data_IF_739382049097
#
_entry.id   IF_739382049097
#
_cell.length_a   1.000
_cell.length_b   1.000
_cell.length_c   1.000
_cell.angle_alpha   90.00
_cell.angle_beta   90.00
_cell.angle_gamma   90.00
#
_symmetry.space_group_name_H-M   'P 1'
#
loop_
_entity.id
_entity.type
_entity.pdbx_description
1 polymer ?
#
# COMPACT_ATOMS: atom_id res chain seq x y z
N UNK A 1 17.50 -44.61 -1.42
CA UNK A 1 16.69 -44.93 -2.31
C UNK A 1 16.00 -43.23 -3.10
N UNK A 2 15.46 -42.40 -2.39
CA UNK A 2 15.35 -41.64 -3.21
C UNK A 2 16.10 -40.19 -3.37
N UNK A 3 17.44 -40.57 -3.10
CA UNK A 3 18.63 -39.82 -3.80
C UNK A 3 18.81 -40.60 -4.77
N UNK A 4 18.98 -41.90 -4.71
CA UNK A 4 19.67 -42.68 -6.59
C UNK A 4 17.95 -42.23 -7.21
N UNK A 5 16.47 -41.82 -7.42
CA UNK A 5 15.86 -41.63 -8.23
C UNK A 5 15.87 -40.64 -8.43
N UNK A 6 15.99 -39.38 -7.47
CA UNK A 6 16.55 -37.78 -7.68
C UNK A 6 17.50 -37.69 -8.61
N UNK A 7 18.80 -38.28 -8.99
CA UNK A 7 19.78 -38.58 -9.79
C UNK A 7 19.58 -38.64 -11.08
N UNK A 8 18.89 -39.74 -10.89
CA UNK A 8 18.16 -40.68 -12.42
C UNK A 8 16.96 -40.07 -13.18
N UNK A 9 16.72 -38.68 -12.57
CA UNK A 9 15.68 -37.82 -13.00
C UNK A 9 16.11 -36.73 -13.93
N UNK A 10 17.67 -36.44 -14.06
CA UNK A 10 18.53 -35.61 -14.90
C UNK A 10 17.98 -35.96 -16.37
N UNK A 11 18.27 -37.44 -16.74
CA UNK A 11 17.69 -37.22 -18.23
C UNK A 11 16.21 -37.32 -18.42
N UNK A 12 15.45 -37.33 -17.68
CA UNK A 12 13.80 -37.04 -18.03
C UNK A 12 14.00 -35.82 -18.37
N UNK A 13 14.39 -34.66 -17.12
CA UNK A 13 14.05 -33.67 -17.32
C UNK A 13 14.88 -32.95 -18.54
N UNK A 14 16.24 -33.44 -19.24
CA UNK A 14 16.33 -33.03 -20.45
C UNK A 14 15.52 -33.14 -21.40
N UNK A 15 14.85 -34.70 -21.26
CA UNK A 15 13.93 -35.06 -22.47
C UNK A 15 12.77 -33.79 -22.51
N UNK A 16 12.45 -33.58 -21.46
CA UNK A 16 11.44 -32.88 -21.48
C UNK A 16 11.46 -31.46 -21.93
N UNK A 17 12.49 -31.09 -21.80
CA UNK A 17 13.02 -29.51 -21.92
C UNK A 17 13.39 -29.73 -23.56
N UNK A 18 13.69 -30.54 -24.07
CA UNK A 18 14.06 -30.83 -25.24
C UNK A 18 12.36 -30.94 -26.38
N UNK A 19 11.42 -30.87 -25.73
CA UNK A 19 10.03 -31.46 -25.96
C UNK A 19 9.84 -32.68 -26.55
N UNK A 20 10.97 -33.74 -26.03
CA UNK A 20 10.21 -35.18 -26.46
C UNK A 20 10.00 -36.28 -25.03
N UNK A 21 9.62 -37.60 -25.76
CA UNK A 21 9.01 -38.54 -24.73
C UNK A 21 10.11 -38.66 -23.66
N UNK A 22 10.41 -39.07 -22.21
CA UNK A 22 10.90 -38.83 -20.94
C UNK A 22 10.93 -40.33 -20.89
N UNK A 23 9.89 -41.27 -21.39
CA UNK A 23 9.16 -42.37 -20.54
C UNK A 23 10.42 -43.66 -20.76
N UNK A 24 11.36 -43.45 -21.67
CA UNK A 24 12.26 -44.41 -21.67
C UNK A 24 13.43 -44.31 -20.68
N UNK A 25 13.31 -42.98 -20.17
CA UNK A 25 14.42 -42.91 -19.16
C UNK A 25 14.17 -42.54 -17.75
N UNK A 26 12.77 -43.35 -17.73
CA UNK A 26 12.25 -43.13 -16.35
C UNK A 26 13.05 -43.89 -15.12
N UNK A 27 13.30 -43.70 -13.83
CA UNK A 27 14.05 -44.11 -13.09
C UNK A 27 13.48 -45.61 -13.02
N UNK A 28 14.17 -46.34 -12.90
CA UNK A 28 13.99 -48.23 -12.40
C UNK A 28 12.84 -48.64 -11.77
N UNK A 29 13.16 -47.94 -10.88
CA UNK A 29 12.07 -48.20 -9.57
C UNK A 29 10.47 -47.79 -9.99
N UNK A 30 9.82 -47.11 -11.29
CA UNK A 30 9.14 -46.20 -11.45
C UNK A 30 8.55 -47.15 -12.60
N UNK A 31 9.20 -48.13 -13.43
CA UNK A 31 9.05 -48.52 -14.84
C UNK A 31 7.51 -49.09 -14.97
N UNK A 32 8.04 -50.04 -13.43
CA UNK A 32 6.25 -50.85 -13.60
C UNK A 32 5.32 -50.25 -13.10
N UNK A 33 5.23 -49.05 -12.26
CA UNK A 33 3.93 -48.63 -12.43
C UNK A 33 3.70 -47.33 -13.59
N UNK A 34 4.44 -46.93 -14.40
CA UNK A 34 4.22 -45.99 -15.39
C UNK A 34 2.81 -46.89 -16.48
N UNK A 35 3.14 -47.88 -16.14
CA UNK A 35 2.37 -48.51 -16.78
C UNK A 35 2.35 -49.09 -18.54
N UNK A 36 1.70 -49.68 -20.28
CA UNK A 36 2.36 -49.87 -21.37
C UNK A 36 1.10 -48.84 -22.09
N UNK A 37 0.43 -47.90 -21.62
CA UNK A 37 0.03 -46.80 -22.42
C UNK A 37 1.01 -45.93 -23.04
N UNK A 38 1.41 -45.02 -23.99
CA UNK A 38 2.60 -44.19 -24.20
C UNK A 38 2.19 -43.02 -23.56
N UNK A 39 1.20 -42.32 -23.76
CA UNK A 39 0.74 -41.07 -23.16
C UNK A 39 0.31 -41.10 -21.89
N UNK A 40 0.00 -42.43 -20.98
CA UNK A 40 -0.88 -42.43 -19.46
C UNK A 40 0.37 -42.41 -18.86
N UNK A 41 1.92 -43.44 -19.51
CA UNK A 41 3.15 -43.74 -19.12
C UNK A 41 3.90 -41.97 -18.85
N UNK A 42 3.56 -41.39 -19.42
CA UNK A 42 4.61 -39.77 -19.58
C UNK A 42 3.37 -39.05 -18.82
N UNK A 43 2.38 -39.31 -18.62
CA UNK A 43 1.55 -38.30 -17.45
C UNK A 43 1.93 -38.33 -16.17
N UNK A 44 1.99 -40.14 -16.14
CA UNK A 44 2.27 -40.63 -14.59
C UNK A 44 3.60 -40.55 -14.19
N UNK A 45 4.75 -40.92 -15.31
CA UNK A 45 6.31 -40.17 -14.85
C UNK A 45 6.37 -38.65 -14.35
N UNK A 46 5.20 -37.75 -14.84
CA UNK A 46 5.34 -36.40 -15.09
C UNK A 46 4.56 -35.93 -13.10
N UNK A 47 3.45 -36.97 -13.23
CA UNK A 47 2.91 -36.55 -11.85
C UNK A 47 4.35 -37.36 -10.30
N UNK A 48 4.69 -38.27 -11.09
CA UNK A 48 5.59 -38.95 -10.15
C UNK A 48 7.12 -38.12 -9.74
N UNK A 49 7.58 -37.77 -11.17
CA UNK A 49 8.89 -36.98 -10.83
C UNK A 49 8.04 -35.32 -10.45
N UNK A 50 7.18 -34.89 -10.50
CA UNK A 50 6.43 -33.50 -9.75
C UNK A 50 6.51 -33.96 -8.20
N UNK A 51 5.96 -35.01 -7.95
CA UNK A 51 5.54 -35.51 -6.17
C UNK A 51 7.34 -35.77 -5.85
N UNK A 52 7.98 -36.31 -6.18
CA UNK A 52 9.53 -36.10 -6.01
C UNK A 52 10.16 -34.90 -5.70
N UNK A 53 10.09 -33.92 -6.33
CA UNK A 53 10.88 -33.05 -6.52
C UNK A 53 9.99 -31.54 -5.89
N UNK A 54 8.60 -32.18 -5.71
CA UNK A 54 7.59 -30.57 -4.74
C UNK A 54 7.69 -31.20 -3.88
N UNK A 55 7.99 -32.58 -3.00
CA UNK A 55 7.84 -33.21 -1.95
C UNK A 55 8.86 -33.77 -1.05
N UNK A 56 9.84 -34.48 -1.54
CA UNK A 56 11.03 -34.82 -0.87
C UNK A 56 12.19 -34.47 -1.40
N UNK A 57 12.28 -33.68 -2.52
CA UNK A 57 13.58 -33.25 -3.17
C UNK A 57 13.92 -31.84 -2.28
N UNK A 58 14.30 -31.92 -0.83
CA UNK A 58 14.85 -30.52 -0.17
C UNK A 58 16.09 -30.16 -0.46
N UNK A 59 16.26 -28.69 -1.11
CA UNK A 59 17.53 -28.50 -1.20
C UNK A 59 17.96 -28.36 0.37
N UNK A 60 19.33 -29.13 -0.01
CA UNK A 60 20.06 -28.79 1.24
C UNK A 60 20.66 -27.05 1.23
N UNK A 61 20.42 -27.18 2.54
CA UNK A 61 21.07 -25.21 3.21
C UNK A 61 22.62 -25.41 2.76
N UNK A 62 22.74 -24.44 2.35
CA UNK A 62 24.31 -24.23 2.08
C UNK A 62 24.98 -23.30 3.39
N UNK A 63 25.28 -24.17 4.41
CA UNK A 63 25.95 -23.76 5.68
C UNK A 63 25.41 -24.44 7.18
N UNK A 64 25.47 -24.10 8.11
CA UNK A 64 25.28 -24.86 9.24
C UNK A 64 23.85 -24.32 9.83
N UNK A 65 23.04 -25.37 9.98
CA UNK A 65 21.68 -25.34 9.93
C UNK A 65 21.33 -24.83 11.59
N UNK A 66 21.08 -23.76 12.14
CA UNK A 66 21.04 -23.49 13.07
C UNK A 66 19.54 -23.50 13.89
N UNK A 67 19.04 -23.84 15.03
CA UNK A 67 17.43 -23.82 15.53
C UNK A 67 17.11 -22.13 15.61
N UNK A 68 16.20 -22.09 15.34
CA UNK A 68 15.44 -20.57 15.69
C UNK A 68 14.31 -20.85 16.76
N UNK A 69 14.12 -19.79 17.40
CA UNK A 69 12.98 -19.55 18.60
C UNK A 69 11.42 -20.06 17.37
N UNK A 70 10.66 -20.14 18.07
CA UNK A 70 9.06 -20.65 17.55
C UNK A 70 8.28 -19.44 17.26
N UNK A 71 8.00 -20.03 15.93
CA UNK A 71 7.26 -18.17 14.93
C UNK A 71 6.15 -17.49 16.16
N UNK A 72 6.13 -16.46 16.41
CA UNK A 72 5.48 -16.12 17.55
C UNK A 72 3.88 -15.85 16.92
N UNK A 73 2.97 -16.10 17.71
CA UNK A 73 1.46 -15.98 17.99
C UNK A 73 1.38 -14.48 17.75
N UNK A 74 0.58 -13.98 16.75
CA UNK A 74 -0.28 -12.76 16.21
C UNK A 74 -1.14 -12.47 17.17
N UNK A 75 -1.93 -11.26 17.59
CA UNK A 75 -2.87 -10.85 18.10
C UNK A 75 -4.12 -11.08 17.74
N UNK A 76 -4.17 -11.64 16.32
CA UNK A 76 -5.10 -11.95 15.56
C UNK A 76 -5.18 -13.53 15.18
N UNK A 77 -5.80 -14.25 14.93
CA UNK A 77 -6.09 -15.37 14.27
C UNK A 77 -5.65 -15.93 12.52
N UNK A 78 -4.88 -16.74 12.57
CA UNK A 78 -4.85 -16.92 10.85
C UNK A 78 -6.75 -17.13 10.37
N UNK A 79 -6.51 -17.09 9.11
CA UNK A 79 -7.69 -17.28 8.35
C UNK A 79 -8.49 -18.66 8.72
N UNK A 80 -9.37 -19.03 8.35
CA UNK A 80 -9.74 -20.45 8.17
C UNK A 80 -9.22 -21.38 7.59
N UNK A 81 -9.00 -22.82 7.46
CA UNK A 81 -8.17 -23.57 6.66
C UNK A 81 -9.22 -23.55 5.07
N UNK A 82 -10.31 -23.62 5.54
CA UNK A 82 -11.11 -23.91 4.28
C UNK A 82 -11.05 -22.74 3.26
N UNK A 83 -10.57 -21.34 3.81
CA UNK A 83 -10.25 -20.30 2.78
C UNK A 83 -8.68 -19.93 2.44
N UNK A 84 -7.86 -21.08 2.46
CA UNK A 84 -6.08 -21.16 2.72
C UNK A 84 -5.58 -21.20 1.27
N UNK A 85 -6.65 -22.08 0.42
CA UNK A 85 -6.38 -22.58 -0.60
C UNK A 85 -6.06 -20.98 -1.68
N UNK A 86 -7.86 -20.48 -1.28
CA UNK A 86 -7.68 -19.48 -2.18
C UNK A 86 -6.84 -18.28 -2.08
N UNK A 87 -6.74 -18.13 -0.84
CA UNK A 87 -5.62 -16.97 -0.13
C UNK A 87 -3.83 -16.93 -0.84
N UNK A 88 -3.70 -18.73 -1.01
CA UNK A 88 -2.76 -18.87 -1.57
C UNK A 88 -2.40 -18.81 -3.25
N UNK A 89 -4.06 -19.01 -4.00
CA UNK A 89 -3.71 -18.50 -5.79
C UNK A 89 -3.74 -17.49 -5.42
N UNK A 90 -4.27 -16.19 -4.70
CA UNK A 90 -4.33 -15.36 -5.21
C UNK A 90 -2.78 -14.40 -4.58
N UNK A 91 -2.14 -14.60 -3.60
CA UNK A 91 -0.93 -14.56 -3.67
C UNK A 91 -0.02 -14.59 -4.60
N UNK A 92 -0.02 -16.42 -5.02
CA UNK A 92 0.49 -16.63 -6.30
C UNK A 92 0.54 -14.63 -7.74
N UNK A 93 -1.07 -14.97 -7.83
CA UNK A 93 -1.31 -13.89 -8.91
C UNK A 93 -1.44 -12.51 -8.26
N UNK A 94 -0.66 -12.24 -7.03
CA UNK A 94 0.04 -10.72 -7.11
C UNK A 94 1.22 -10.47 -6.65
N UNK A 95 1.59 -10.29 -8.11
CA UNK A 95 3.31 -9.40 -8.62
C UNK A 95 3.84 -8.82 -7.84
N UNK A 96 3.17 -7.51 -8.04
CA UNK A 96 3.21 -6.35 -6.91
C UNK A 96 3.00 -6.17 -5.33
N UNK A 97 4.36 -5.34 -4.92
CA UNK A 97 3.86 -5.01 -3.61
C UNK A 97 2.39 -4.23 -3.00
N UNK A 98 2.31 -4.13 -3.51
CA UNK A 98 1.21 -2.88 -3.59
C UNK A 98 -0.61 -3.66 -3.23
N UNK A 99 -0.62 -4.24 -4.40
CA UNK A 99 -1.77 -5.15 -4.12
C UNK A 99 -1.80 -6.07 -3.02
N UNK A 100 -0.16 -6.87 -3.03
CA UNK A 100 -0.51 -7.78 -1.10
C UNK A 100 -0.60 -6.43 -0.74
N UNK A 101 0.05 -5.55 -0.35
CA UNK A 101 -0.08 -4.68 0.98
C UNK A 101 -1.73 -4.70 0.67
N UNK A 102 -2.85 -4.19 -0.23
CA UNK A 102 -4.55 -4.07 0.41
C UNK A 102 -4.70 -5.33 0.55
N UNK A 103 -4.18 -6.83 0.41
CA UNK A 103 -5.11 -7.93 0.87
C UNK A 103 -4.80 -8.08 2.33
N UNK A 104 -3.46 -7.92 2.36
CA UNK A 104 -3.10 -7.68 4.30
C UNK A 104 -3.88 -7.13 4.97
N UNK A 105 -4.15 -5.21 4.20
CA UNK A 105 -4.96 -4.63 4.94
C UNK A 105 -6.32 -4.97 5.41
N UNK A 106 -7.09 -5.99 4.20
CA UNK A 106 -8.15 -6.52 3.94
C UNK A 106 -8.76 -7.24 5.52
N UNK A 107 -7.39 -8.44 5.09
CA UNK A 107 -7.87 -9.73 5.91
C UNK A 107 -7.60 -8.79 7.61
N UNK A 108 -6.52 -7.96 7.81
CA UNK A 108 -6.54 -7.16 8.86
C UNK A 108 -7.50 -6.45 9.38
N UNK A 109 -8.10 -5.96 8.77
CA UNK A 109 -9.20 -4.83 9.30
C UNK A 109 -10.57 -6.12 9.57
N UNK A 110 -10.95 -7.03 8.75
CA UNK A 110 -11.61 -8.55 9.16
C UNK A 110 -11.51 -9.17 10.40
N UNK A 111 -10.30 -8.61 11.28
CA UNK A 111 -9.51 -9.44 12.18
C UNK A 111 -9.33 -10.83 12.25
N UNK A 112 -8.82 -11.24 10.87
CA UNK A 112 -7.61 -12.38 10.59
C UNK A 112 -6.02 -11.86 10.49
N UNK A 113 -5.70 -12.72 10.39
CA UNK A 113 -4.12 -13.01 10.24
C UNK A 113 -3.63 -14.16 8.34
N UNK A 114 -2.81 -13.86 7.81
CA UNK A 114 -2.66 -15.28 7.15
C UNK A 114 -1.48 -16.12 8.20
N UNK A 115 -1.52 -17.29 7.31
CA UNK A 115 -1.07 -18.30 8.01
C UNK A 115 0.56 -18.39 7.39
N UNK A 116 1.78 -18.43 8.65
CA UNK A 116 2.50 -18.37 8.32
C UNK A 116 3.49 -19.49 7.21
N UNK A 117 2.78 -20.54 7.08
CA UNK A 117 3.04 -21.44 5.90
C UNK A 117 2.69 -20.87 4.54
N UNK A 118 1.71 -20.23 4.36
CA UNK A 118 1.06 -19.26 3.07
C UNK A 118 1.92 -18.05 3.00
N UNK A 119 2.10 -17.20 3.98
CA UNK A 119 3.07 -16.47 3.18
C UNK A 119 3.75 -15.49 4.93
N UNK A 120 5.27 -15.14 5.02
CA UNK A 120 5.42 -14.48 5.85
C UNK A 120 6.24 -12.97 5.59
N UNK A 121 6.23 -11.75 6.15
CA UNK A 121 7.03 -11.05 5.88
C UNK A 121 8.22 -10.80 5.73
N UNK A 122 9.09 -10.18 4.66
CA UNK A 122 10.51 -9.87 4.29
C UNK A 122 10.82 -8.97 5.44
N UNK A 123 11.54 -8.72 5.96
CA UNK A 123 12.60 -7.69 6.38
C UNK A 123 11.97 -6.59 5.50
N UNK A 124 11.94 -4.97 6.49
CA UNK A 124 11.43 -3.56 5.82
C UNK A 124 10.13 -3.68 5.07
N UNK A 125 9.85 -4.82 4.80
CA UNK A 125 8.40 -4.64 3.79
C UNK A 125 7.07 -3.89 4.58
N UNK A 126 6.46 -3.04 3.85
CA UNK A 126 5.31 -2.11 4.57
C UNK A 126 4.09 -3.43 4.77
N UNK A 127 3.98 -4.11 6.28
CA UNK A 127 3.15 -4.57 6.08
C UNK A 127 2.28 -4.18 7.08
N UNK A 128 0.72 -4.60 7.78
CA UNK A 128 0.17 -4.07 9.04
C UNK A 128 0.61 -4.28 10.20
N UNK A 129 0.16 -3.46 11.26
CA UNK A 129 0.97 -3.57 12.35
C UNK A 129 0.67 -4.95 13.26
N UNK A 130 0.07 -5.90 12.89
CA UNK A 130 -0.56 -7.14 13.43
C UNK A 130 0.89 -8.03 12.67
N UNK A 131 1.20 -7.98 11.97
CA UNK A 131 2.41 -8.86 11.42
C UNK A 131 3.93 -8.38 11.83
N UNK A 132 3.94 -7.39 13.02
CA UNK A 132 5.46 -6.41 13.21
C UNK A 132 6.34 -7.83 13.93
N UNK A 133 5.59 -8.69 15.11
CA UNK A 133 6.24 -9.67 15.38
C UNK A 133 6.83 -10.72 14.42
N UNK A 134 5.86 -11.53 13.04
CA UNK A 134 6.78 -11.73 12.20
C UNK A 134 7.40 -11.39 11.47
N UNK A 135 7.80 -10.32 11.22
CA UNK A 135 8.66 -8.96 10.60
C UNK A 135 10.19 -9.31 11.01
N UNK A 136 9.78 -8.81 12.65
CA UNK A 136 11.44 -8.75 13.71
C UNK A 136 11.72 -10.81 13.63
N UNK A 137 11.03 -11.62 13.63
CA UNK A 137 11.31 -13.07 13.80
C UNK A 137 11.85 -13.45 12.10
N UNK A 138 11.44 -13.05 11.12
CA UNK A 138 11.92 -13.08 9.67
C UNK A 138 13.13 -12.24 9.79
N UNK A 139 13.25 -11.21 10.36
CA UNK A 139 14.64 -10.66 10.06
C UNK A 139 15.70 -11.15 11.40
N UNK A 140 15.32 -11.25 12.63
CA UNK A 140 15.94 -11.71 13.48
C UNK A 140 16.60 -13.22 13.51
N UNK A 141 17.95 -13.52 14.08
CA UNK A 141 18.56 -14.60 13.89
C UNK A 141 18.25 -15.39 15.38
N UNK A 142 17.40 -14.67 15.95
CA UNK A 142 17.30 -15.31 17.22
C UNK A 142 16.81 -14.48 18.39
N UNK A 143 16.25 -13.33 18.49
CA UNK A 143 15.76 -12.61 19.41
C UNK A 143 14.37 -13.09 19.50
N UNK A 144 13.70 -13.19 20.89
CA UNK A 144 12.53 -13.51 21.36
C UNK A 144 11.77 -12.04 21.73
N UNK A 145 10.76 -12.38 21.13
CA UNK A 145 9.85 -10.67 21.54
C UNK A 145 8.82 -11.43 22.39
N UNK A 146 8.91 -10.85 23.54
CA UNK A 146 8.08 -11.17 24.65
C UNK A 146 7.34 -10.24 24.35
N UNK A 147 5.86 -10.49 24.87
CA UNK A 147 4.71 -9.40 25.18
C UNK A 147 4.97 -8.00 25.89
N UNK A 148 4.57 -7.06 25.37
CA UNK A 148 5.70 -5.81 26.31
C UNK A 148 5.11 -4.94 27.13
N UNK A 149 5.83 -4.40 27.95
CA UNK A 149 5.95 -3.68 28.79
C UNK A 149 5.70 -2.39 28.09
N UNK A 150 4.96 -0.73 28.41
CA UNK A 150 4.92 0.00 27.82
C UNK A 150 6.18 1.08 27.00
N UNK A 151 5.92 1.11 26.32
CA UNK A 151 7.54 2.01 25.66
C UNK A 151 7.55 2.60 26.18
N UNK A 152 8.83 2.57 26.73
CA UNK A 152 9.68 4.03 28.08
C UNK A 152 10.86 3.97 27.49
N UNK A 153 11.70 4.67 27.98
CA UNK A 153 13.14 5.18 27.61
C UNK A 153 14.03 3.97 28.15
N UNK A 154 13.92 3.48 29.13
CA UNK A 154 14.79 1.72 30.05
C UNK A 154 14.35 0.99 28.98
N UNK A 155 13.46 0.47 28.26
CA UNK A 155 13.37 -0.73 27.62
C UNK A 155 13.32 -0.44 26.04
N UNK A 156 13.36 0.73 25.55
CA UNK A 156 13.72 1.06 24.17
C UNK A 156 14.64 0.21 22.88
N UNK A 157 15.50 -0.42 23.47
CA UNK A 157 16.36 -1.44 23.39
C UNK A 157 16.47 -3.02 23.12
N UNK A 158 14.87 -3.27 23.88
CA UNK A 158 14.47 -4.38 24.28
C UNK A 158 13.31 -4.86 23.03
N UNK A 159 12.79 -3.54 22.18
CA UNK A 159 12.13 -4.17 21.33
C UNK A 159 12.79 -3.62 20.30
N UNK A 160 12.54 -5.08 19.35
CA UNK A 160 13.00 -5.51 17.78
C UNK A 160 12.53 -4.45 17.07
N UNK A 161 13.06 -3.56 15.98
CA UNK A 161 12.84 -2.75 14.91
C UNK A 161 11.16 -2.71 14.86
N UNK A 162 10.35 -3.58 14.36
CA UNK A 162 9.28 -3.57 14.14
C UNK A 162 8.34 -3.52 15.00
N UNK A 163 8.84 -4.28 16.38
CA UNK A 163 7.93 -4.22 17.55
C UNK A 163 7.77 -3.27 17.89
N UNK A 164 8.87 -2.35 18.12
CA UNK A 164 8.72 -0.76 18.50
C UNK A 164 8.22 0.06 17.74
N UNK A 165 8.36 0.16 16.63
CA UNK A 165 7.19 0.85 15.71
C UNK A 165 5.74 0.86 16.15
N UNK A 166 5.71 -0.16 16.07
CA UNK A 166 4.24 -0.68 16.55
C UNK A 166 3.76 0.08 18.11
N UNK A 167 5.26 0.02 19.18
CA UNK A 167 4.51 0.61 20.50
C UNK A 167 4.45 2.21 20.33
N UNK A 168 5.28 2.41 19.56
CA UNK A 168 5.38 4.16 19.76
C UNK A 168 4.56 4.27 19.19
N UNK A 169 3.94 3.76 17.62
CA UNK A 169 2.98 4.38 17.47
C UNK A 169 1.81 4.28 18.09
N UNK A 170 1.56 3.57 19.26
CA UNK A 170 0.50 3.21 20.31
C UNK A 170 0.64 3.86 21.21
N UNK A 171 1.41 4.75 21.96
CA UNK A 171 2.36 5.56 22.58
C UNK A 171 1.90 7.06 22.16
N UNK A 172 2.02 7.57 20.91
CA UNK A 172 1.86 8.40 19.87
C UNK A 172 0.21 8.91 19.78
N UNK A 173 -0.38 7.72 19.71
CA UNK A 173 -1.76 7.90 19.84
C UNK A 173 -2.73 7.91 20.91
N UNK A 174 -2.28 7.42 22.12
CA UNK A 174 -2.38 7.83 23.56
C UNK A 174 -2.05 9.10 24.20
N UNK A 175 -0.27 8.83 24.31
CA UNK A 175 -0.11 10.24 24.75
C UNK A 175 1.09 10.94 23.83
N UNK A 176 0.84 12.12 22.73
CA UNK A 176 1.74 12.64 22.08
C UNK A 176 2.71 12.79 22.73
N UNK A 177 2.76 13.74 23.72
CA UNK A 177 3.47 14.65 24.38
C UNK A 177 4.84 13.60 25.04
N UNK A 178 4.42 12.69 25.64
CA UNK A 178 4.96 11.79 26.15
C UNK A 178 6.25 10.66 24.84
N UNK A 179 5.49 10.58 24.02
CA UNK A 179 5.87 10.10 22.64
C UNK A 179 7.37 11.04 21.74
N UNK A 180 6.99 12.38 22.09
CA UNK A 180 7.71 13.38 21.53
C UNK A 180 9.09 13.56 22.67
N UNK A 181 8.95 13.40 24.09
CA UNK A 181 9.86 13.65 24.86
C UNK A 181 10.96 12.43 24.76
N UNK A 182 9.91 10.84 24.59
CA UNK A 182 10.45 9.79 24.51
C UNK A 182 11.79 9.91 23.35
N UNK A 183 11.04 10.11 21.96
CA UNK A 183 11.57 9.94 20.70
C UNK A 183 12.89 11.55 20.82
N UNK A 184 12.95 12.51 21.64
CA UNK A 184 13.83 13.46 22.26
C UNK A 184 15.32 13.23 22.56
N UNK A 185 14.64 12.10 23.21
CA UNK A 185 16.27 11.21 24.39
C UNK A 185 16.66 10.44 23.48
N UNK A 186 15.88 9.74 22.24
CA UNK A 186 16.65 8.36 22.01
C UNK A 186 17.06 8.70 20.57
N UNK A 187 16.57 9.57 20.10
CA UNK A 187 16.83 10.02 18.40
C UNK A 187 18.40 10.39 17.92
N UNK A 188 18.67 10.78 19.16
CA UNK A 188 20.06 11.16 18.85
C UNK A 188 21.25 9.63 18.43
N UNK A 189 21.20 8.68 18.94
CA UNK A 189 21.89 7.11 19.07
C UNK A 189 21.39 6.78 18.11
N UNK A 190 20.80 7.23 16.81
CA UNK A 190 19.60 6.25 16.01
C UNK A 190 20.52 7.02 14.71
N UNK A 191 20.85 5.61 13.77
CA UNK A 191 21.56 6.10 12.19
C UNK A 191 20.67 7.40 11.66
N UNK A 192 21.15 7.80 10.41
CA UNK A 192 20.13 8.72 9.94
C UNK A 192 18.88 8.69 9.42
N UNK A 193 18.77 7.37 8.71
CA UNK A 193 17.67 6.78 8.34
C UNK A 193 16.68 6.37 8.74
N UNK A 194 16.98 5.67 10.25
CA UNK A 194 16.21 5.55 11.47
C UNK A 194 15.52 6.58 12.10
N UNK A 195 16.42 8.13 12.01
CA UNK A 195 16.01 9.05 12.49
C UNK A 195 15.12 10.01 11.68
N UNK A 196 14.91 9.54 10.46
CA UNK A 196 14.14 9.90 9.35
C UNK A 196 12.56 8.97 9.27
N UNK A 197 12.85 7.69 9.47
CA UNK A 197 11.13 7.04 10.32
C UNK A 197 11.17 7.33 11.31
N UNK A 198 11.92 7.74 12.49
CA UNK A 198 11.03 8.04 13.77
C UNK A 198 10.37 9.17 13.61
N UNK A 199 11.12 10.03 12.94
CA UNK A 199 10.39 11.39 13.09
C UNK A 199 9.46 11.58 12.20
N UNK A 200 9.45 10.42 11.07
CA UNK A 200 7.99 10.68 9.84
C UNK A 200 7.04 10.19 11.24
N UNK A 201 6.80 9.74 12.42
CA UNK A 201 5.87 8.72 12.80
C UNK A 201 5.36 9.84 13.90
N UNK A 202 6.03 11.10 14.03
CA UNK A 202 5.35 12.09 14.69
C UNK A 202 4.20 13.15 13.77
N UNK A 203 4.34 12.33 12.65
CA UNK A 203 2.71 12.70 11.67
C UNK A 203 1.87 12.36 12.51
N UNK A 204 1.77 11.09 12.76
CA UNK A 204 0.13 11.01 13.93
C UNK A 204 0.36 11.26 14.78
N UNK A 205 -0.65 12.32 15.25
CA UNK A 205 -1.36 12.73 16.00
C UNK A 205 -0.10 13.94 15.94
N UNK A 206 0.36 14.52 15.21
CA UNK A 206 1.55 16.23 15.50
C UNK A 206 0.59 16.94 16.70
N UNK A 207 1.75 17.31 17.24
CA UNK A 207 1.23 18.77 18.26
C UNK A 207 1.95 19.16 18.32
N UNK A 208 1.83 21.15 19.50
CA UNK A 208 2.77 21.50 19.58
C UNK A 208 3.57 20.91 20.61
N UNK A 209 3.73 19.97 21.15
CA UNK A 209 4.38 19.17 22.09
C UNK A 209 5.83 18.74 21.35
N UNK A 210 5.70 18.54 20.44
CA UNK A 210 6.64 18.21 19.20
C UNK A 210 7.63 19.52 18.52
N UNK A 211 6.68 19.78 19.21
CA UNK A 211 7.72 21.23 18.53
C UNK A 211 9.16 21.63 18.80
N UNK A 212 9.31 21.99 19.98
CA UNK A 212 11.32 21.70 20.62
C UNK A 212 11.82 20.95 20.00
N UNK A 213 11.61 19.81 20.13
CA UNK A 213 12.62 18.58 19.33
C UNK A 213 12.71 18.87 17.71
N UNK A 214 11.20 19.33 17.16
CA UNK A 214 11.13 19.49 15.87
C UNK A 214 12.51 20.88 15.70
N UNK A 215 12.16 21.71 16.35
CA UNK A 215 13.25 23.01 16.07
C UNK A 215 14.40 22.70 16.28
N UNK A 216 15.48 21.64 16.99
CA UNK A 216 16.56 20.67 17.00
C UNK A 216 16.49 20.38 16.21
N UNK A 217 15.74 19.89 15.32
CA UNK A 217 16.28 18.40 14.49
C UNK A 217 16.03 19.57 13.17
N UNK A 218 16.10 21.34 12.34
CA UNK A 218 16.51 21.84 11.93
C UNK A 218 17.97 22.21 11.48
N UNK A 219 18.70 21.28 12.59
CA UNK A 219 20.00 21.65 12.65
C UNK A 219 20.38 19.95 12.34
N UNK A 220 20.22 19.37 12.40
CA UNK A 220 20.20 18.50 11.95
C UNK A 220 21.28 17.49 10.97
N UNK A 221 22.81 17.06 11.12
CA UNK A 221 23.69 16.88 10.29
C UNK A 221 23.22 16.28 8.91
N UNK A 222 21.63 15.71 9.14
CA UNK A 222 21.31 14.44 7.86
C UNK A 222 20.32 15.90 6.82
N UNK A 223 20.48 16.05 5.67
CA UNK A 223 19.47 16.88 5.15
C UNK A 223 17.88 16.37 5.62
N UNK A 224 17.85 15.39 4.97
CA UNK A 224 16.55 14.10 5.32
C UNK A 224 16.05 14.54 6.41
N UNK A 225 16.89 14.69 7.74
CA UNK A 225 15.90 14.78 9.09
C UNK A 225 15.67 16.53 9.03
N UNK A 226 16.41 17.41 8.20
CA UNK A 226 16.36 18.83 8.48
C UNK A 226 14.78 19.01 7.78
N UNK A 227 14.91 18.59 6.63
CA UNK A 227 13.94 18.73 5.60
C UNK A 227 12.18 18.15 6.52
N UNK A 228 12.58 16.95 6.59
CA UNK A 228 11.54 16.64 7.21
C UNK A 228 10.73 17.27 8.48
N UNK A 229 11.85 17.65 9.60
CA UNK A 229 11.66 18.28 10.83
C UNK A 229 10.76 19.47 10.32
N UNK A 230 11.59 20.35 9.18
CA UNK A 230 11.10 21.96 8.74
C UNK A 230 9.26 21.57 8.08
N UNK A 231 9.47 20.48 7.27
CA UNK A 231 7.98 20.06 6.92
C UNK A 231 6.84 19.74 8.34
N UNK A 232 7.40 19.29 9.20
CA UNK A 232 6.80 18.70 9.84
C UNK A 232 5.88 20.36 10.88
N UNK A 233 7.30 21.11 11.55
CA UNK A 233 7.01 22.43 11.75
C UNK A 233 5.81 23.44 10.92
N UNK A 234 6.14 23.46 10.04
CA UNK A 234 5.00 24.17 9.01
C UNK A 234 3.84 24.03 9.07
N UNK A 235 3.36 22.47 9.23
CA UNK A 235 2.27 21.90 9.66
C UNK A 235 1.78 22.58 11.03
N UNK A 236 2.16 22.47 11.95
CA UNK A 236 2.21 23.43 12.91
C UNK A 236 1.87 25.06 13.18
N UNK A 237 1.86 25.50 11.74
CA UNK A 237 2.10 26.80 11.78
C UNK A 237 3.33 28.27 12.14
N UNK A 238 4.49 26.82 12.11
CA UNK A 238 5.88 27.39 12.08
C UNK A 238 6.71 27.25 10.85
N UNK A 239 6.49 27.87 9.88
CA UNK A 239 6.82 27.47 8.36
C UNK A 239 8.22 27.81 8.42
N UNK A 240 9.39 26.78 8.18
CA UNK A 240 10.56 26.66 7.79
C UNK A 240 10.93 27.31 6.54
N UNK A 241 12.12 28.32 6.56
CA UNK A 241 12.08 29.24 4.99
C UNK A 241 12.53 30.13 4.75
N UNK A 242 13.57 30.22 3.52
CA UNK A 242 13.87 31.56 3.25
C UNK A 242 13.11 32.34 2.32
N UNK A 243 12.63 33.46 2.95
CA UNK A 243 11.68 34.59 2.22
C UNK A 243 11.83 34.67 0.37
N UNK A 244 13.22 34.71 0.08
CA UNK A 244 13.64 34.61 -1.07
C UNK A 244 13.38 33.76 -1.97
N UNK A 245 13.15 32.75 -1.44
CA UNK A 245 13.29 31.47 -2.19
C UNK A 245 11.52 31.39 -2.43
N UNK A 246 10.19 31.24 -1.61
CA UNK A 246 9.26 31.54 -1.54
C UNK A 246 9.17 32.91 -2.59
N UNK A 247 9.73 34.00 -2.42
CA UNK A 247 9.44 34.88 -3.55
C UNK A 247 9.40 34.53 -4.76
N UNK A 248 10.77 33.54 -4.81
CA UNK A 248 11.31 33.31 -6.21
C UNK A 248 10.24 31.93 -6.82
N UNK A 249 9.34 31.54 -6.15
CA UNK A 249 8.43 30.40 -6.57
C UNK A 249 7.22 31.41 -6.68
N UNK A 250 6.92 32.02 -6.34
CA UNK A 250 5.59 33.11 -6.65
C UNK A 250 5.63 33.60 -7.59
N UNK A 251 7.01 34.25 -8.34
CA UNK A 251 7.45 34.55 -9.19
C UNK A 251 7.17 34.29 -10.52
N UNK A 252 7.45 32.61 -10.48
CA UNK A 252 6.71 31.48 -11.71
C UNK A 252 5.27 31.98 -11.71
N UNK A 253 4.51 32.67 -11.06
CA UNK A 253 2.57 32.73 -10.61
C UNK A 253 2.11 34.12 -11.26
N UNK A 254 1.12 34.23 -11.32
CA UNK A 254 0.49 35.78 -11.10
C UNK A 254 -1.22 35.48 -10.30
N UNK A 255 -1.21 36.14 -9.34
CA UNK A 255 -2.75 36.58 -8.89
C UNK A 255 -3.59 37.17 -9.98
N UNK A 256 -4.43 36.72 -10.57
CA UNK A 256 -5.67 38.22 -11.56
C UNK A 256 -6.70 37.74 -10.38
N UNK A 257 -7.69 39.31 -11.02
CA UNK A 257 -8.88 39.15 -10.31
C UNK A 257 -9.98 38.96 -11.40
N UNK A 258 -10.69 37.46 -11.57
CA UNK A 258 -11.81 37.66 -12.20
C UNK A 258 -13.52 38.00 -12.04
N UNK A 259 -14.31 38.18 -12.24
CA UNK A 259 -15.49 38.59 -12.43
C UNK A 259 -15.73 40.26 -11.85
N UNK A 260 -16.59 40.64 -12.49
CA UNK A 260 -17.30 42.14 -12.69
C UNK A 260 -17.96 42.35 -11.12
N UNK A 261 -18.82 41.50 -10.45
CA UNK A 261 -20.21 41.27 -9.70
C UNK A 261 -19.39 40.89 -8.38
N UNK A 262 -18.59 39.49 -8.78
CA UNK A 262 -17.86 38.61 -7.65
C UNK A 262 -16.83 38.63 -7.71
N UNK A 263 -15.74 39.35 -7.16
CA UNK A 263 -14.65 39.40 -7.62
C UNK A 263 -13.77 37.91 -6.94
N UNK A 264 -13.23 37.03 -7.86
CA UNK A 264 -13.00 35.73 -7.56
C UNK A 264 -11.34 36.11 -7.71
N UNK A 265 -10.25 35.33 -7.02
CA UNK A 265 -8.65 35.60 -7.16
C UNK A 265 -8.40 34.22 -8.27
N UNK A 266 -7.53 34.12 -9.09
CA UNK A 266 -7.16 32.94 -9.96
C UNK A 266 -5.70 33.57 -9.90
N UNK A 267 -5.08 31.92 -9.90
CA UNK A 267 -4.10 31.51 -10.03
C UNK A 267 -3.64 31.21 -11.46
N UNK A 268 -2.64 32.17 -12.02
CA UNK A 268 -2.11 31.90 -13.60
C UNK A 268 -0.70 31.84 -13.82
N UNK A 269 -0.17 30.36 -13.84
CA UNK A 269 1.02 29.69 -14.08
C UNK A 269 1.81 30.62 -15.08
N UNK A 270 3.15 31.47 -15.17
CA UNK A 270 3.41 32.06 -16.51
C UNK A 270 4.39 31.01 -17.65
N UNK A 271 4.25 31.11 -18.57
CA UNK A 271 5.02 30.40 -19.53
C UNK A 271 6.78 30.12 -19.22
N UNK A 272 6.94 28.99 -18.96
CA UNK A 272 8.22 28.96 -19.29
C UNK A 272 8.66 28.51 -20.20
N UNK A 273 9.97 29.56 -20.33
CA UNK A 273 10.72 29.21 -21.51
C UNK A 273 11.91 28.35 -21.89
N UNK A 274 12.36 27.55 -20.79
CA UNK A 274 13.80 27.04 -20.53
C UNK A 274 13.70 25.80 -19.36
N UNK A 275 14.09 24.61 -19.83
CA UNK A 275 13.91 23.51 -19.35
C UNK A 275 14.78 23.60 -17.65
N UNK A 276 15.43 24.70 -17.39
CA UNK A 276 15.89 24.89 -16.19
C UNK A 276 15.10 25.89 -15.15
N UNK A 277 14.36 26.49 -16.08
CA UNK A 277 13.16 27.33 -15.20
C UNK A 277 11.86 26.34 -14.61
N UNK A 278 11.75 25.35 -15.70
CA UNK A 278 10.86 23.99 -15.03
C UNK A 278 11.36 23.61 -13.58
N UNK A 279 12.74 22.65 -14.08
CA UNK A 279 13.00 22.01 -13.07
C UNK A 279 13.41 22.86 -11.95
N UNK A 280 14.05 24.07 -11.96
CA UNK A 280 13.80 25.49 -10.75
C UNK A 280 12.82 25.67 -10.10
N UNK A 281 11.36 25.52 -10.82
CA UNK A 281 10.22 25.63 -10.30
C UNK A 281 9.88 24.17 -9.30
N UNK A 282 10.01 23.12 -10.00
CA UNK A 282 9.51 21.85 -9.52
C UNK A 282 10.56 21.50 -8.02
N UNK A 283 11.97 21.76 -8.35
CA UNK A 283 12.63 21.79 -6.67
C UNK A 283 12.23 22.81 -6.22
N UNK A 284 11.88 24.50 -6.31
CA UNK A 284 11.16 24.94 -5.11
C UNK A 284 10.10 24.68 -4.65
N UNK A 285 8.79 23.59 -5.22
CA UNK A 285 7.55 23.02 -5.55
C UNK A 285 8.20 21.89 -4.13
N UNK A 286 8.88 20.96 -4.04
CA UNK A 286 9.30 20.13 -3.43
C UNK A 286 10.40 20.39 -2.08
N UNK A 287 10.61 21.46 -2.07
CA UNK A 287 11.12 21.87 -1.03
C UNK A 287 10.79 22.83 0.04
N UNK A 288 9.90 23.81 -0.47
CA UNK A 288 9.04 25.01 0.46
C UNK A 288 7.89 24.42 1.40
N UNK A 289 7.24 25.28 1.79
CA UNK A 289 6.14 25.32 2.98
C UNK A 289 4.87 25.32 1.51
N UNK A 290 3.95 24.84 2.11
CA UNK A 290 2.45 25.59 1.73
C UNK A 290 2.08 26.44 1.84
N UNK A 291 2.19 26.70 2.96
CA UNK A 291 1.68 28.62 3.39
C UNK A 291 2.84 29.16 3.21
N UNK A 292 4.07 29.00 2.89
CA UNK A 292 5.24 29.77 2.70
C UNK A 292 4.93 30.32 1.50
N UNK A 293 4.51 29.29 0.25
CA UNK A 293 3.67 29.70 -0.97
C UNK A 293 2.90 30.85 -0.91
N UNK A 294 1.82 30.00 -0.45
CA UNK A 294 0.63 31.16 -0.45
C UNK A 294 1.14 32.61 0.40
N UNK A 295 2.04 32.47 0.99
CA UNK A 295 2.13 33.97 1.54
C UNK A 295 2.94 34.95 0.36
N UNK A 296 3.77 34.39 0.01
CA UNK A 296 4.63 34.61 -1.15
C UNK A 296 4.21 35.55 -2.29
N UNK A 297 2.84 34.60 -2.37
CA UNK A 297 1.63 35.20 -3.38
C UNK A 297 0.78 36.04 -2.83
N UNK A 298 0.80 36.61 -1.88
CA UNK A 298 0.00 37.48 -1.00
C UNK A 298 -1.71 36.83 -0.08
N UNK A 299 -1.82 35.77 -0.15
CA UNK A 299 -2.57 34.51 0.01
C UNK A 299 -2.57 34.14 1.48
N UNK A 300 -4.21 33.61 1.83
CA UNK A 300 -4.19 32.84 3.07
C UNK A 300 -3.81 31.56 2.30
N UNK A 301 -4.13 30.20 3.19
CA UNK A 301 -3.27 28.99 2.38
C UNK A 301 -4.98 28.78 1.90
N UNK A 302 -6.13 29.09 2.51
CA UNK A 302 -7.31 28.36 2.61
C UNK A 302 -7.37 29.52 1.32
N UNK A 303 -7.04 30.93 1.27
CA UNK A 303 -7.11 31.16 -0.70
C UNK A 303 -6.30 31.02 -1.42
N UNK A 304 -5.43 30.09 -1.16
CA UNK A 304 -4.63 29.91 -2.33
C UNK A 304 -5.09 28.21 -2.67
N UNK A 305 -5.91 27.60 -2.08
CA UNK A 305 -6.53 26.59 -2.27
C UNK A 305 -8.03 26.53 -3.19
N UNK A 306 -8.54 27.93 -2.58
CA UNK A 306 -9.58 28.71 -3.70
C UNK A 306 -9.49 29.13 -5.03
N UNK A 307 -8.11 29.52 -4.85
CA UNK A 307 -7.95 30.21 -6.19
C UNK A 307 -7.07 29.76 -7.24
N UNK A 308 -6.57 28.28 -6.79
CA UNK A 308 -6.04 27.26 -7.64
C UNK A 308 -6.56 27.01 -8.88
N UNK A 309 -6.22 26.69 -9.70
CA UNK A 309 -7.23 26.79 -11.04
C UNK A 309 -7.11 24.76 -11.07
N UNK A 310 -7.59 24.21 -10.00
CA UNK A 310 -7.82 22.80 -10.10
C UNK A 310 -8.30 21.98 -11.53
N UNK A 311 -7.70 20.81 -11.94
CA UNK A 311 -8.48 20.37 -13.41
C UNK A 311 -7.67 21.08 -14.35
N UNK A 312 -6.71 21.95 -14.40
CA UNK A 312 -6.29 22.87 -15.54
C UNK A 312 -5.37 22.29 -16.00
N UNK A 313 -4.37 21.78 -14.91
CA UNK A 313 -2.81 21.40 -15.49
C UNK A 313 -2.65 20.25 -14.39
N UNK A 314 -2.95 19.49 -14.39
CA UNK A 314 -2.95 17.93 -13.80
C UNK A 314 -1.55 17.79 -12.94
N UNK A 315 -0.55 17.65 -14.17
CA UNK A 315 0.86 17.80 -13.25
C UNK A 315 1.11 18.77 -12.08
N UNK A 316 0.70 20.34 -12.06
CA UNK A 316 0.05 21.45 -11.29
C UNK A 316 -0.19 21.00 -10.37
N UNK A 317 -1.58 20.26 -10.26
CA UNK A 317 -2.84 20.09 -9.04
C UNK A 317 -1.56 18.71 -8.58
N UNK A 318 -1.21 17.87 -8.94
CA UNK A 318 -0.14 16.94 -8.58
C UNK A 318 0.90 17.69 -7.66
N UNK A 319 1.47 18.48 -7.82
CA UNK A 319 2.57 19.32 -7.68
C UNK A 319 2.47 20.13 -6.33
N UNK A 320 1.14 20.45 -6.23
CA UNK A 320 0.66 21.49 -4.79
C UNK A 320 -0.11 20.31 -4.05
N UNK A 321 -0.47 19.45 -4.76
CA UNK A 321 -0.86 18.38 -3.77
C UNK A 321 0.07 17.62 -2.65
N UNK A 322 1.06 17.73 -3.43
CA UNK A 322 2.10 17.24 -2.40
C UNK A 322 2.81 18.06 -2.04
N UNK A 323 2.72 19.08 -1.97
CA UNK A 323 3.40 20.37 -1.24
C UNK A 323 2.43 20.78 0.00
N UNK A 324 1.20 20.20 -0.11
CA UNK A 324 0.48 20.44 1.06
C UNK A 324 0.12 19.07 1.55
N UNK A 325 0.41 17.61 1.15
CA UNK A 325 0.41 16.85 2.04
C UNK A 325 1.45 16.53 2.80
N UNK A 326 2.63 17.42 2.27
CA UNK A 326 3.85 17.52 3.19
C UNK A 326 4.15 18.61 4.40
N UNK A 327 3.35 19.42 4.08
CA UNK A 327 3.73 20.94 4.75
C UNK A 327 2.41 21.37 5.19
N UNK A 328 0.96 21.69 4.89
CA UNK A 328 -0.24 22.12 5.20
C UNK A 328 -0.52 21.24 6.21
N UNK A 329 -1.27 21.77 7.00
CA UNK A 329 -2.62 21.91 8.00
C UNK A 329 -3.10 21.05 7.68
N UNK A 330 -4.13 20.08 8.66
CA UNK A 330 -4.93 18.98 8.83
C UNK A 330 -5.78 19.71 7.57
N UNK A 331 -6.37 21.49 8.25
CA UNK A 331 -7.75 21.53 7.63
C UNK A 331 -7.53 22.09 6.08
N UNK A 332 -6.30 22.38 5.69
CA UNK A 332 -5.96 22.31 4.30
C UNK A 332 -6.11 21.40 3.46
N UNK A 333 -5.25 20.54 3.89
CA UNK A 333 -5.56 18.82 3.19
C UNK A 333 -7.13 18.37 3.33
N UNK A 334 -7.57 18.61 4.05
CA UNK A 334 -9.10 18.14 3.74
C UNK A 334 -9.89 19.72 2.86
N UNK A 335 -9.86 20.96 3.11
CA UNK A 335 -10.64 21.59 2.06
C UNK A 335 -9.62 21.12 0.60
N UNK A 336 -8.75 20.95 0.42
CA UNK A 336 -8.22 20.41 -0.93
C UNK A 336 -9.25 18.69 -0.81
N UNK A 337 -8.85 18.39 -0.39
CA UNK A 337 -10.01 16.96 -0.71
C UNK A 337 -11.39 17.20 -1.14
N UNK A 338 -12.14 17.93 -0.01
CA UNK A 338 -13.21 18.13 -0.34
C UNK A 338 -13.23 18.98 -1.71
N UNK A 339 -12.38 19.70 -2.79
CA UNK A 339 -12.67 19.91 -3.66
C UNK A 339 -13.36 19.09 -4.50
N UNK A 340 -13.30 17.36 -4.47
CA UNK A 340 -13.57 16.72 -4.91
C UNK A 340 -15.22 16.56 -4.76
N UNK A 341 -15.56 17.11 -4.06
CA UNK A 341 -17.27 17.18 -3.61
C UNK A 341 -18.13 17.94 -4.11
N UNK A 342 -17.57 19.32 -4.61
CA UNK A 342 -18.02 20.23 -5.59
C UNK A 342 -18.30 20.40 -6.90
N UNK A 343 -18.07 19.30 -7.75
CA UNK A 343 -18.34 18.61 -8.86
C UNK A 343 -17.06 19.58 -9.47
N UNK A 344 -15.88 19.83 -9.30
CA UNK A 344 -14.34 19.57 -9.82
C UNK A 344 -13.79 18.63 -9.35
N UNK A 345 -13.41 17.61 -10.76
CA UNK A 345 -13.14 16.49 -10.70
C UNK A 345 -11.65 16.95 -10.56
N UNK A 346 -10.70 16.90 -9.00
CA UNK A 346 -10.27 16.30 -8.79
C UNK A 346 -8.89 15.32 -9.39
N UNK A 347 -7.74 15.59 -9.92
CA UNK A 347 -7.67 14.46 -10.59
C UNK A 347 -7.13 13.39 -9.15
N UNK A 348 -7.22 11.87 -9.70
CA UNK A 348 -6.50 11.09 -8.73
C UNK A 348 -5.17 10.84 -8.39
N UNK A 349 -4.84 11.27 -9.18
CA UNK A 349 -3.19 11.21 -8.97
C UNK A 349 -2.90 12.33 -7.57
N UNK A 350 -3.36 13.96 -7.88
CA UNK A 350 -3.35 14.69 -7.29
C UNK A 350 -3.94 14.25 -6.16
N UNK A 351 -5.26 13.55 -5.75
CA UNK A 351 -5.93 12.81 -4.12
C UNK A 351 -5.23 12.03 -4.00
N UNK A 352 -4.39 11.61 -4.54
CA UNK A 352 -3.15 9.97 -4.10
C UNK A 352 -2.30 10.77 -3.10
N UNK A 353 -1.45 11.92 -3.45
CA UNK A 353 -0.63 12.48 -2.68
C UNK A 353 -1.06 12.97 -0.95
N UNK A 354 -2.55 13.19 -1.21
CA UNK A 354 -3.65 13.68 -0.18
C UNK A 354 -3.48 12.66 0.89
N UNK A 355 -3.26 10.92 0.20
CA UNK A 355 -4.49 9.95 0.89
C UNK A 355 -3.43 9.59 2.09
N UNK A 356 -1.92 9.72 2.21
CA UNK A 356 -1.14 9.47 3.95
C UNK A 356 -2.20 10.63 5.10
N UNK A 357 -2.39 11.86 4.40
CA UNK A 357 -2.98 12.64 5.32
C UNK A 357 -4.44 12.57 5.95
N UNK A 358 -5.08 11.64 4.98
CA UNK A 358 -7.10 11.58 4.98
C UNK A 358 -6.97 10.38 6.01
N UNK A 359 -7.75 10.23 6.76
CA UNK A 359 -8.64 9.12 7.55
C UNK A 359 -9.29 8.26 6.90
N UNK A 360 -9.04 6.93 7.48
CA UNK A 360 -9.29 5.53 6.64
C UNK A 360 -11.34 6.16 6.32
N UNK A 361 -11.94 6.28 6.88
CA UNK A 361 -13.36 6.80 6.90
C UNK A 361 -13.48 7.85 5.73
N UNK A 362 -12.83 8.89 5.83
CA UNK A 362 -12.71 10.14 4.89
C UNK A 362 -12.24 9.52 3.20
N UNK A 363 -11.20 8.59 3.13
CA UNK A 363 -10.75 7.90 2.03
C UNK A 363 -12.06 7.36 1.23
N UNK A 364 -12.53 6.05 2.27
CA UNK A 364 -13.74 5.16 1.80
C UNK A 364 -14.84 6.72 1.50
N UNK A 365 -15.42 7.51 2.18
CA UNK A 365 -16.35 8.63 1.59
C UNK A 365 -15.85 8.80 0.00
N UNK A 366 -14.44 9.67 -0.12
CA UNK A 366 -14.10 9.73 -1.58
C UNK A 366 -14.00 8.52 -2.58
N UNK A 367 -13.99 7.50 -2.38
CA UNK A 367 -13.89 6.54 -3.20
C UNK A 367 -15.24 6.27 -3.55
N UNK A 368 -16.28 5.75 -2.66
CA UNK A 368 -17.38 5.83 -2.85
C UNK A 368 -18.16 6.88 -3.67
N UNK A 369 -17.96 8.30 -3.22
CA UNK A 369 -18.44 9.26 -4.36
C UNK A 369 -17.53 9.04 -5.83
N UNK A 370 -16.64 8.60 -5.65
CA UNK A 370 -15.73 7.95 -7.25
C UNK A 370 -16.51 7.04 -8.32
N UNK A 371 -17.04 6.19 -7.03
CA UNK A 371 -17.45 4.98 -8.09
C UNK A 371 -18.61 5.59 -8.95
N UNK A 372 -19.15 6.57 -8.71
CA UNK A 372 -20.34 7.44 -8.92
C UNK A 372 -19.81 8.31 -10.36
N UNK A 373 -19.56 8.35 -10.65
CA UNK A 373 -18.49 9.08 -11.26
C UNK A 373 -18.18 8.76 -12.79
N UNK A 374 -18.58 8.94 -14.18
CA UNK A 374 -18.32 8.24 -15.32
C UNK A 374 -17.12 8.48 -15.53
N UNK A 375 -16.86 7.25 -16.11
CA UNK A 375 -15.01 6.46 -16.23
C UNK A 375 -14.63 6.45 -14.90
N UNK A 376 -14.71 6.25 -14.17
CA UNK A 376 -14.33 5.71 -12.72
C UNK A 376 -14.36 3.94 -13.44
N UNK A 377 -12.55 3.33 -12.57
CA UNK A 377 -12.51 2.37 -12.60
C UNK A 377 -12.30 2.07 -11.19
N UNK A 378 -12.80 0.76 -11.14
CA UNK A 378 -12.11 -0.02 -9.69
C UNK A 378 -10.67 0.07 -9.16
N UNK A 379 -9.65 0.05 -10.13
CA UNK A 379 -8.83 -0.01 -9.84
C UNK A 379 -8.33 1.53 -9.13
N UNK A 380 -8.60 2.85 -9.87
CA UNK A 380 -8.21 3.70 -8.91
C UNK A 380 -9.32 4.21 -7.88
N UNK A 381 -10.28 3.66 -7.54
CA UNK A 381 -11.06 3.51 -6.53
C UNK A 381 -10.17 3.08 -5.29
N UNK A 382 -9.82 1.64 -5.71
CA UNK A 382 -8.88 0.90 -4.58
C UNK A 382 -7.56 1.78 -4.62
N UNK A 383 -6.96 2.60 -5.59
CA UNK A 383 -5.76 3.47 -5.12
C UNK A 383 -6.58 4.35 -4.28
N UNK A 384 -7.60 4.81 -3.58
CA UNK A 384 -8.00 5.79 -2.78
C UNK A 384 -8.34 5.50 -1.48
N UNK A 385 -9.20 4.27 -1.63
CA UNK A 385 -9.73 3.29 -0.76
C UNK A 385 -8.89 2.22 0.32
N UNK A 386 -7.63 2.14 -0.13
CA UNK A 386 -7.29 1.02 0.20
C UNK A 386 -7.70 -0.39 0.41
N UNK A 387 -7.48 -1.27 1.07
CA UNK A 387 -7.75 -2.81 1.12
C UNK A 387 -8.47 -3.36 2.08
N UNK A 388 -9.41 -1.70 2.91
CA UNK A 388 -9.78 -1.99 4.42
C UNK A 388 -11.27 -2.73 4.05
N UNK A 389 -12.11 -2.86 2.34
CA UNK A 389 -13.33 -3.07 1.98
C UNK A 389 -14.54 -2.21 2.54
N UNK A 390 -15.16 -2.80 2.21
CA UNK A 390 -16.58 -2.30 2.89
C UNK A 390 -17.36 -0.64 1.71
N UNK A 391 -17.34 -1.02 1.02
CA UNK A 391 -18.35 0.16 0.28
C UNK A 391 -19.14 -1.33 -0.45
N UNK A 392 -20.56 -0.58 -0.56
CA UNK A 392 -22.03 -0.95 -0.63
C UNK A 392 -22.07 -0.77 -2.47
N UNK A 393 -23.21 -1.63 -2.70
CA UNK A 393 -23.72 -1.44 -4.41
C UNK A 393 -22.48 -1.30 -5.12
N UNK A 394 -21.09 -1.76 -5.15
CA UNK A 394 -20.08 -1.70 -5.87
C UNK A 394 -20.55 -1.85 -7.05
N UNK A 395 -21.10 -2.99 -7.45
CA UNK A 395 -21.14 -3.52 -8.67
C UNK A 395 -22.41 -2.75 -9.62
N UNK A 396 -22.92 -1.82 -8.81
CA UNK A 396 -24.58 -1.11 -9.29
C UNK A 396 -23.99 0.04 -9.90
N UNK A 397 -22.76 0.27 -9.95
CA UNK A 397 -22.44 1.44 -9.75
C UNK A 397 -21.90 1.78 -11.56
N UNK A 398 -22.04 2.95 -12.07
CA UNK A 398 -20.96 3.36 -13.46
C UNK A 398 -19.79 2.08 -13.89
N UNK A 399 -18.90 2.09 -12.96
CA UNK A 399 -17.74 1.15 -12.70
C UNK A 399 -18.03 0.08 -13.31
N UNK A 400 -19.30 -0.40 -12.25
CA UNK A 400 -19.36 -2.19 -12.51
C UNK A 400 -20.36 -2.25 -13.79
N UNK A 401 -21.89 -1.27 -13.96
CA UNK A 401 -21.77 -1.66 -15.55
C UNK A 401 -20.89 -1.40 -16.58
N UNK A 402 -19.88 -0.71 -16.11
CA UNK A 402 -19.09 -0.83 -17.58
C UNK A 402 -17.88 -2.36 -17.86
N UNK A 403 -17.93 -2.66 -16.32
CA UNK A 403 -17.47 -4.18 -16.52
C UNK A 403 -18.27 -5.16 -16.23
N UNK A 404 -20.05 -4.97 -16.54
CA UNK A 404 -20.20 -6.06 -16.82
C UNK A 404 -20.49 -5.94 -18.26
N UNK A 405 -20.57 -4.55 -19.05
CA UNK A 405 -20.93 -4.69 -20.82
C UNK A 405 -19.21 -5.43 -20.90
N UNK A 406 -18.16 -4.90 -20.24
CA UNK A 406 -17.05 -4.95 -21.23
C UNK A 406 -16.99 -6.74 -21.00
N UNK A 407 -17.92 -7.57 -19.98
CA UNK A 407 -17.54 -8.71 -20.00
C UNK A 407 -18.73 -9.76 -20.95
N UNK A 408 -19.68 -8.81 -21.49
CA UNK A 408 -20.61 -9.10 -22.55
C UNK A 408 -20.59 -9.11 -23.42
N UNK A 409 -19.31 -8.45 -24.07
CA UNK A 409 -19.11 -8.16 -25.52
C UNK A 409 -18.24 -9.33 -26.39
N UNK A 410 -18.60 -9.55 -27.11
CA UNK A 410 -17.77 -11.11 -27.97
C UNK A 410 -16.45 -10.60 -28.18
N UNK A 411 -15.37 -9.73 -27.94
CA UNK A 411 -14.28 -9.15 -27.94
C UNK A 411 -13.53 -9.43 -26.40
N UNK A 412 -14.58 -9.87 -25.22
CA UNK A 412 -13.85 -10.00 -24.02
C UNK A 412 -12.37 -11.16 -24.09
N UNK A 413 -12.52 -11.13 -24.67
CA UNK A 413 -10.70 -12.79 -25.09
C UNK A 413 -9.90 -11.91 -24.63
N UNK A 414 -10.11 -10.62 -24.89
CA UNK A 414 -8.71 -9.30 -25.68
C UNK A 414 -8.48 -8.99 -24.58
N UNK A 415 -9.68 -8.40 -23.08
CA UNK A 415 -9.29 -7.64 -22.39
C UNK A 415 -9.74 -8.10 -20.32
N UNK A 416 -8.51 -8.56 -20.19
CA UNK A 416 -8.07 -9.26 -18.73
C UNK A 416 -8.95 -8.44 -17.55
N UNK A 417 -10.52 -8.57 -17.41
CA UNK A 417 -10.83 -7.80 -16.48
C UNK A 417 -10.30 -8.79 -14.99
N UNK A 418 -9.10 -9.16 -14.70
CA UNK A 418 -9.17 -9.74 -13.52
C UNK A 418 -8.27 -8.62 -12.64
N UNK A 419 -8.31 -7.14 -12.37
CA UNK A 419 -7.98 -6.61 -12.35
C UNK A 419 -8.71 -5.76 -11.17
N UNK A 420 -9.45 -5.29 -12.21
CA UNK A 420 -11.21 -4.83 -12.23
C UNK A 420 -11.33 -5.80 -11.21
N UNK A 421 -11.87 -7.21 -11.63
CA UNK A 421 -12.26 -8.45 -10.25
C UNK A 421 -11.47 -8.54 -8.75
N UNK A 422 -10.48 -8.33 -8.73
CA UNK A 422 -9.36 -7.86 -8.28
C UNK A 422 -9.94 -6.94 -6.93
N UNK A 423 -10.01 -5.89 -7.63
CA UNK A 423 -10.09 -4.21 -7.23
C UNK A 423 -11.27 -4.40 -6.53
N UNK A 424 -12.44 -4.43 -6.92
CA UNK A 424 -14.00 -4.86 -7.10
C UNK A 424 -13.80 -5.99 -5.45
N UNK A 425 -13.33 -6.90 -5.77
CA UNK A 425 -13.08 -8.02 -4.51
C UNK A 425 -12.37 -7.21 -3.61
N UNK A 426 -11.50 -6.12 -3.34
CA UNK A 426 -10.78 -5.49 -2.18
C UNK A 426 -11.64 -4.86 -1.71
N UNK A 427 -12.54 -3.94 -2.68
CA UNK A 427 -13.17 -2.77 -2.09
C UNK A 427 -14.34 -2.80 -1.66
N UNK A 428 -14.95 -3.61 -2.06
CA UNK A 428 -16.59 -3.80 -1.47
C UNK A 428 -16.78 -4.40 -0.45
N UNK A 429 -17.95 -4.13 0.16
CA UNK A 429 -18.23 -4.76 1.20
C UNK A 429 -18.75 -6.60 1.15
N UNK A 430 -18.96 -7.14 2.54
CA UNK A 430 -19.51 -8.42 2.27
C UNK A 430 -20.27 -9.17 1.59
N UNK A 431 -21.33 -8.15 2.22
CA UNK A 431 -22.79 -7.92 0.99
C UNK A 431 -22.13 -7.68 -0.24
N UNK A 432 -21.72 -6.70 -0.83
CA UNK A 432 -21.36 -6.40 -1.98
C UNK A 432 -21.25 -6.84 -2.58
N UNK A 433 -19.42 -7.75 -2.44
CA UNK A 433 -19.05 -8.72 -2.82
C UNK A 433 -19.95 -10.18 -2.97
N UNK A 434 -21.01 -10.66 -2.80
CA UNK A 434 -22.03 -11.57 -2.55
C UNK A 434 -22.68 -11.21 -3.86
N UNK A 435 -23.28 -9.92 -3.96
CA UNK A 435 -23.98 -9.36 -4.98
C UNK A 435 -23.56 -9.58 -6.22
N UNK A 436 -21.93 -8.84 -6.19
CA UNK A 436 -21.49 -8.64 -7.32
C UNK A 436 -20.78 -10.41 -8.06
N UNK A 437 -21.28 -11.41 -7.14
CA UNK A 437 -21.09 -12.70 -7.78
C UNK A 437 -22.19 -13.12 -8.74
N UNK A 438 -23.19 -12.80 -8.07
CA UNK A 438 -24.57 -12.82 -8.32
C UNK A 438 -25.08 -12.43 -9.62
N UNK A 439 -24.49 -11.24 -9.90
CA UNK A 439 -24.71 -10.18 -11.27
C UNK A 439 -23.64 -10.68 -12.42
N UNK A 440 -22.22 -11.77 -11.61
CA UNK A 440 -21.39 -11.16 -12.90
C UNK A 440 -21.77 -13.08 -13.47
N UNK A 441 -22.48 -14.12 -12.31
CA UNK A 441 -22.64 -15.28 -12.71
C UNK A 441 -23.66 -15.24 -14.19
N UNK A 442 -24.60 -14.20 -13.39
CA UNK A 442 -25.60 -13.48 -14.58
C UNK A 442 -25.25 -13.12 -15.95
N UNK A 443 -24.13 -12.71 -15.90
CA UNK A 443 -23.64 -12.04 -16.99
C UNK A 443 -22.66 -13.18 -17.65
N UNK A 444 -22.83 -14.60 -17.28
CA UNK A 444 -22.14 -15.02 -17.71
C UNK A 444 -20.51 -16.11 -17.37
N UNK A 445 -20.29 -14.85 -16.24
CA UNK A 445 -19.35 -15.52 -16.12
C UNK A 445 -19.23 -17.10 -15.23
N UNK A 446 -18.16 -17.70 -15.41
CA UNK A 446 -18.23 -19.28 -14.54
C UNK A 446 -17.73 -19.22 -13.15
N UNK A 447 -18.68 -19.93 -11.86
CA UNK A 447 -18.96 -19.57 -10.73
C UNK A 447 -17.55 -20.01 -10.47
N UNK A 448 -16.91 -20.83 -10.74
CA UNK A 448 -15.45 -21.49 -10.51
C UNK A 448 -13.99 -20.60 -10.88
N UNK A 449 -14.39 -19.37 -12.13
CA UNK A 449 -13.38 -18.58 -12.27
C UNK A 449 -12.21 -18.26 -11.63
N UNK A 450 -11.11 -18.70 -11.78
CA UNK A 450 -9.68 -18.17 -10.41
C UNK A 450 -10.18 -16.87 -10.46
N UNK A 451 -10.46 -15.47 -11.74
CA UNK A 451 -10.48 -14.26 -11.00
C UNK A 451 -11.44 -14.06 -10.43
N UNK A 452 -12.32 -14.20 -9.83
CA UNK A 452 -14.04 -14.69 -9.02
C UNK A 452 -13.16 -14.57 -7.50
N UNK A 453 -12.00 -14.94 -7.30
CA UNK A 453 -11.19 -15.46 -5.85
C UNK A 453 -10.98 -14.30 -5.02
N UNK A 454 -11.03 -13.33 -5.39
CA UNK A 454 -10.79 -11.87 -4.18
C UNK A 454 -12.20 -11.71 -4.12
N UNK A 455 -13.27 -11.65 -4.94
CA UNK A 455 -14.55 -11.53 -4.66
C UNK A 455 -15.37 -12.84 -3.48
N UNK A 456 -14.96 -13.95 -3.90
CA UNK A 456 -15.22 -14.96 -3.05
C UNK A 456 -15.02 -15.39 -1.79
N UNK A 457 -13.16 -14.75 -1.10
CA UNK A 457 -13.02 -14.85 -0.49
C UNK A 457 -13.69 -13.97 0.55
N UNK A 458 -13.95 -12.52 0.18
CA UNK A 458 -14.87 -11.48 0.80
C UNK A 458 -15.66 -12.07 1.16
N UNK A 459 -16.66 -12.51 0.13
CA UNK A 459 -17.83 -12.93 0.64
C UNK A 459 -17.92 -13.65 2.15
N UNK A 460 -16.66 -14.93 2.06
CA UNK A 460 -16.84 -15.86 2.65
C UNK A 460 -16.45 -15.73 4.20
N UNK A 461 -15.37 -14.40 3.74
CA UNK A 461 -14.91 -14.12 4.92
C UNK A 461 -15.66 -13.42 6.55
N UNK A 462 -15.61 -14.02 7.63
CA UNK A 462 -16.40 -13.03 8.61
C UNK A 462 -15.66 -11.98 9.00
N UNK A 463 -16.53 -11.11 9.68
CA UNK A 463 -15.51 -9.55 10.16
C UNK A 463 -15.69 -10.01 11.60
N UNK A 464 -14.77 -9.79 12.19
CA UNK A 464 -14.35 -10.51 13.60
C UNK A 464 -13.99 -8.82 14.47
N UNK A 465 -13.74 -7.84 13.68
CA UNK A 465 -13.36 -6.92 14.27
C UNK A 465 -14.93 -6.05 14.29
N UNK A 466 -15.43 -5.08 15.58
CA UNK A 466 -16.75 -4.33 15.64
C UNK A 466 -16.38 -3.38 14.15
N UNK A 467 -17.70 -3.24 13.43
CA UNK A 467 -17.55 -2.21 12.51
C UNK A 467 -18.08 -0.92 13.07
N UNK A 468 -16.54 0.36 12.91
CA UNK A 468 -17.28 1.23 13.28
C UNK A 468 -17.49 2.37 12.44
#
# INVERSE_FOLDING_TARGET
MAEAIFDALGPVLTRWTMGGSATAHAPAAWRDTLGTDAREAELRLLALSGHLLGTLAITQPVGEVRPRDDIPALAQPPLPDRLRPRVRRLLQQMRDAQTRRHLLDFIDARGWTLHPGDWMPRPDEEVPAVYAAWQDWAAASGASSAAPEALSAENWTDFAPAARHVAFAALRQQDPAQASLLLAERIADEPADRRVRLLDMLAMGLCDADRPLLERLTGDRAPRVKALAAALLARLGHPGGSDAESTELAAFFTVETRGLLRRTRAIVAKTMKTAAQRHRRDTLIQTLSFDGFAQALGLSSTELVAAWPWGRDLPGDQQLAAMAARSASDAIVEAIANLSDAGNAMDPHALAELLPRLSPSRRRQIATRLLGVPDASFAMVLTIAGGDGGIDDAIRTPAGKALLDALSSENARSVDQADALLALGLIASGSAARQALDQLAAAGLIASDPRLDMLRLNAALDNRRPTE
#
